data_IF_175282266092
#
_entry.id   IF_175282266092
#
_cell.length_a   1.000
_cell.length_b   1.000
_cell.length_c   1.000
_cell.angle_alpha   90.00
_cell.angle_beta   90.00
_cell.angle_gamma   90.00
#
_symmetry.space_group_name_H-M   'P 1'
#
loop_
_entity.id
_entity.type
_entity.pdbx_description
1 polymer ?
#
# COMPACT_ATOMS: atom_id res chain seq x y z
N UNK A 1 -35.99 -17.29 -41.81
CA UNK A 1 -36.68 -16.43 -41.34
C UNK A 1 -37.31 -17.14 -39.80
N UNK A 2 -36.95 -16.64 -38.46
CA UNK A 2 -37.39 -17.16 -37.45
C UNK A 2 -38.62 -16.13 -36.67
N UNK A 3 -39.55 -16.58 -36.69
CA UNK A 3 -41.08 -16.29 -36.68
C UNK A 3 -40.87 -15.03 -35.11
N UNK A 4 -40.88 -13.95 -35.27
CA UNK A 4 -40.61 -12.94 -33.99
C UNK A 4 -41.60 -13.40 -33.16
N UNK A 5 -42.27 -14.22 -33.13
CA UNK A 5 -43.17 -14.51 -32.00
C UNK A 5 -42.61 -15.40 -30.86
N UNK A 6 -41.29 -16.25 -31.22
CA UNK A 6 -40.08 -16.77 -30.81
C UNK A 6 -39.09 -16.36 -29.79
N UNK A 7 -38.80 -14.73 -30.28
CA UNK A 7 -37.70 -13.78 -29.56
C UNK A 7 -38.08 -13.58 -28.44
N UNK A 8 -37.74 -14.66 -27.26
CA UNK A 8 -37.52 -13.38 -26.30
C UNK A 8 -37.36 -12.43 -25.92
N UNK A 9 -36.02 -12.34 -26.27
CA UNK A 9 -34.85 -11.02 -26.30
C UNK A 9 -34.02 -11.17 -26.89
N UNK A 10 -33.98 -9.49 -27.80
CA UNK A 10 -32.80 -9.54 -28.58
C UNK A 10 -31.54 -8.58 -27.92
N UNK A 11 -30.72 -9.20 -27.27
CA UNK A 11 -28.88 -8.98 -26.67
C UNK A 11 -28.25 -8.58 -27.49
N UNK A 12 -28.66 -7.36 -28.20
CA UNK A 12 -27.47 -6.48 -28.71
C UNK A 12 -26.18 -6.56 -27.96
N UNK A 13 -25.05 -6.73 -29.24
CA UNK A 13 -23.85 -6.87 -28.78
C UNK A 13 -23.08 -5.82 -28.18
N UNK A 14 -23.58 -4.53 -29.06
CA UNK A 14 -23.37 -2.94 -28.34
C UNK A 14 -24.07 -2.78 -26.94
N UNK A 15 -25.41 -2.89 -27.18
CA UNK A 15 -25.97 -2.97 -25.26
C UNK A 15 -25.36 -2.85 -24.27
N UNK A 16 -24.15 -4.84 -24.72
CA UNK A 16 -23.61 -5.53 -23.65
C UNK A 16 -22.20 -4.64 -23.28
N UNK A 17 -21.80 -4.14 -24.74
CA UNK A 17 -20.37 -3.49 -24.64
C UNK A 17 -20.69 -2.07 -23.87
N UNK A 18 -21.64 -1.21 -24.04
CA UNK A 18 -22.10 -0.11 -23.40
C UNK A 18 -22.50 -0.05 -21.76
N UNK A 19 -23.44 -1.29 -21.27
CA UNK A 19 -23.52 -1.29 -20.10
C UNK A 19 -21.64 -2.05 -19.47
N UNK A 20 -21.15 -3.10 -20.02
CA UNK A 20 -19.72 -3.22 -19.52
C UNK A 20 -18.64 -1.97 -19.48
N UNK A 21 -18.60 -1.06 -20.42
CA UNK A 21 -17.73 0.62 -20.58
C UNK A 21 -18.27 1.18 -19.27
N UNK A 22 -19.85 0.97 -18.96
CA UNK A 22 -20.08 1.96 -17.72
C UNK A 22 -19.83 1.33 -16.23
N UNK A 23 -20.16 -0.05 -16.42
CA UNK A 23 -19.58 -0.95 -15.09
C UNK A 23 -18.10 -0.69 -14.95
N UNK A 24 -17.21 -1.05 -15.76
CA UNK A 24 -15.74 -0.35 -15.80
C UNK A 24 -15.51 0.52 -15.07
N UNK A 25 -16.07 2.15 -15.82
CA UNK A 25 -15.98 3.00 -15.33
C UNK A 25 -16.49 3.55 -14.01
N UNK A 26 -17.44 2.70 -13.62
CA UNK A 26 -18.46 3.23 -12.27
C UNK A 26 -17.28 2.43 -11.10
N UNK A 27 -17.48 1.52 -11.79
CA UNK A 27 -16.04 0.45 -10.74
C UNK A 27 -14.73 0.68 -10.92
N UNK A 28 -14.28 1.61 -11.81
CA UNK A 28 -13.22 2.15 -11.69
C UNK A 28 -12.75 3.52 -10.90
N UNK A 29 -13.72 3.63 -10.94
CA UNK A 29 -13.83 5.33 -9.95
C UNK A 29 -13.97 5.07 -8.06
N UNK A 30 -14.53 3.86 -8.04
CA UNK A 30 -15.19 3.59 -6.61
C UNK A 30 -13.39 2.87 -6.55
N UNK A 31 -12.94 2.11 -7.19
CA UNK A 31 -11.54 1.20 -6.55
C UNK A 31 -10.85 2.81 -6.59
N UNK A 32 -10.70 3.54 -7.28
CA UNK A 32 -9.65 4.68 -7.28
C UNK A 32 -9.59 5.27 -5.79
N UNK A 33 -11.35 5.65 -5.36
CA UNK A 33 -11.05 5.83 -3.70
C UNK A 33 -10.57 5.03 -3.03
N UNK A 34 -11.26 4.01 -3.01
CA UNK A 34 -10.55 3.06 -2.02
C UNK A 34 -9.16 2.56 -2.15
N UNK A 35 -8.22 2.75 -3.16
CA UNK A 35 -7.03 2.69 -3.36
C UNK A 35 -6.59 4.35 -2.50
N UNK A 36 -7.15 5.38 -2.52
CA UNK A 36 -6.32 6.27 -2.29
C UNK A 36 -7.12 5.95 -0.65
N UNK A 37 -8.19 5.69 0.14
CA UNK A 37 -7.86 5.64 1.37
C UNK A 37 -6.60 4.68 2.11
N UNK A 38 -6.47 3.58 0.81
CA UNK A 38 -5.33 2.87 1.47
C UNK A 38 -3.94 3.33 1.54
N UNK A 39 -3.79 4.21 0.57
CA UNK A 39 -2.43 4.50 0.40
C UNK A 39 -2.50 5.81 1.86
N UNK A 40 -3.55 6.30 1.89
CA UNK A 40 -3.39 7.02 3.48
C UNK A 40 -2.92 6.52 4.07
N UNK A 41 -3.97 5.21 4.93
CA UNK A 41 -3.76 4.64 6.05
C UNK A 41 -2.21 4.38 5.84
N UNK A 42 -1.97 3.73 4.49
CA UNK A 42 -0.53 3.65 4.85
C UNK A 42 0.30 3.58 5.30
N UNK A 43 0.37 5.32 4.57
CA UNK A 43 1.16 6.51 5.17
C UNK A 43 0.86 6.91 6.51
N UNK A 44 -0.09 6.86 7.06
CA UNK A 44 -0.31 7.71 8.76
C UNK A 44 0.41 6.41 9.04
N UNK A 45 0.37 5.27 8.81
CA UNK A 45 0.64 3.99 9.77
C UNK A 45 2.19 3.41 9.74
N UNK A 46 2.80 3.89 8.46
CA UNK A 46 4.73 4.12 8.09
C UNK A 46 4.75 5.24 8.98
N UNK A 47 4.35 6.36 8.56
CA UNK A 47 4.64 7.43 9.62
C UNK A 47 4.69 7.70 11.01
N UNK A 48 3.98 6.98 11.84
CA UNK A 48 3.78 6.53 12.90
C UNK A 48 4.65 5.81 13.50
N UNK A 49 5.08 4.48 12.95
CA UNK A 49 5.53 3.41 13.26
C UNK A 49 7.21 4.37 13.19
N UNK A 50 7.75 5.36 12.02
CA UNK A 50 9.08 5.76 12.20
C UNK A 50 8.97 6.62 12.90
N UNK A 51 7.86 7.55 13.59
CA UNK A 51 8.00 8.39 14.60
C UNK A 51 8.03 7.60 15.93
N UNK A 52 7.60 6.74 16.15
CA UNK A 52 7.78 6.01 17.23
C UNK A 52 9.32 5.40 17.47
N UNK A 53 9.82 5.33 15.98
CA UNK A 53 11.28 4.49 16.43
C UNK A 53 11.99 5.37 16.77
N UNK A 54 12.40 6.65 15.49
CA UNK A 54 12.95 8.07 16.05
C UNK A 54 12.76 8.15 17.66
N UNK A 55 11.64 8.65 18.14
CA UNK A 55 11.33 8.97 19.64
C UNK A 55 12.08 8.07 20.54
N UNK A 56 11.80 6.85 20.24
CA UNK A 56 12.64 5.60 20.95
C UNK A 56 14.30 5.89 21.20
N UNK A 57 14.68 6.23 20.22
CA UNK A 57 15.74 6.27 19.67
C UNK A 57 16.93 7.54 19.99
N UNK A 58 16.04 8.49 20.41
CA UNK A 58 16.52 10.36 20.41
C UNK A 58 17.58 10.21 21.08
N UNK A 59 17.71 9.45 22.31
CA UNK A 59 19.21 9.63 23.24
C UNK A 59 20.35 9.06 22.26
N UNK A 60 19.98 7.86 22.01
CA UNK A 60 20.99 7.06 20.96
C UNK A 60 21.67 7.88 19.87
N UNK A 61 20.64 8.82 19.14
CA UNK A 61 20.88 9.75 17.99
C UNK A 61 21.72 10.78 18.20
N UNK A 62 21.33 11.88 19.96
CA UNK A 62 21.99 12.50 20.10
C UNK A 62 22.87 12.65 20.29
N UNK A 63 23.40 11.47 21.25
CA UNK A 63 24.66 10.83 21.33
C UNK A 63 25.79 10.79 20.43
N UNK A 64 25.32 9.75 19.18
CA UNK A 64 25.68 10.12 18.04
C UNK A 64 26.11 11.04 16.78
N UNK A 65 25.30 12.36 17.19
CA UNK A 65 25.82 13.43 16.93
C UNK A 65 26.49 14.20 18.09
N UNK A 66 26.66 13.94 18.91
CA UNK A 66 27.58 14.55 19.85
C UNK A 66 29.25 14.29 19.46
N UNK A 67 28.97 12.91 19.17
CA UNK A 67 30.50 12.33 18.72
C UNK A 67 30.85 12.97 17.28
N UNK A 68 30.25 13.76 16.77
CA UNK A 68 30.38 14.15 15.85
C UNK A 68 30.00 13.56 14.17
N UNK A 69 29.37 12.90 14.22
CA UNK A 69 28.33 12.44 12.81
C UNK A 69 27.59 13.45 12.77
N UNK A 70 27.22 13.21 11.28
CA UNK A 70 26.80 14.45 10.40
C UNK A 70 25.23 13.79 10.64
N UNK A 71 23.83 14.88 10.37
CA UNK A 71 22.86 14.51 10.38
C UNK A 71 22.61 13.36 9.10
N UNK A 72 23.17 13.79 7.94
CA UNK A 72 23.06 12.67 6.37
C UNK A 72 23.77 11.43 7.14
N UNK A 73 24.39 10.95 7.66
CA UNK A 73 25.20 9.76 7.86
C UNK A 73 24.36 9.52 9.40
N UNK A 74 23.82 9.52 10.23
CA UNK A 74 22.69 9.32 10.99
C UNK A 74 21.04 9.21 10.41
N UNK A 75 21.20 10.07 9.26
CA UNK A 75 19.24 9.72 8.64
C UNK A 75 19.64 8.88 7.40
N UNK A 76 21.08 8.46 6.71
CA UNK A 76 21.23 7.11 6.48
C UNK A 76 21.31 5.74 6.79
N UNK A 77 21.01 5.63 7.81
CA UNK A 77 21.70 4.61 8.88
C UNK A 77 20.33 4.26 8.72
N UNK A 78 19.37 5.21 9.64
CA UNK A 78 18.38 4.84 10.55
C UNK A 78 17.55 4.75 8.84
N UNK A 79 17.36 5.78 7.99
CA UNK A 79 16.35 5.39 6.78
C UNK A 79 16.55 3.90 5.84
N UNK A 80 17.71 3.55 5.76
CA UNK A 80 18.13 2.49 5.08
C UNK A 80 17.93 1.01 5.81
N UNK A 81 17.70 1.44 7.25
CA UNK A 81 17.43 0.28 8.07
C UNK A 81 15.91 -0.07 7.62
N UNK A 82 14.93 1.24 7.97
CA UNK A 82 13.44 1.26 7.74
C UNK A 82 13.24 0.70 6.53
N UNK A 83 13.73 0.80 5.28
CA UNK A 83 13.62 0.80 3.77
C UNK A 83 14.17 -0.62 3.95
N UNK A 84 14.90 -1.35 3.93
CA UNK A 84 15.45 -2.61 4.09
C UNK A 84 13.71 -3.39 4.41
N UNK A 85 13.37 -2.99 5.62
CA UNK A 85 12.61 -3.76 6.22
C UNK A 85 11.05 -3.66 5.82
N UNK A 86 10.60 -2.51 4.82
CA UNK A 86 10.04 -2.17 4.30
C UNK A 86 9.85 -2.92 3.20
N UNK A 87 10.57 -2.56 2.32
CA UNK A 87 11.23 -4.00 1.23
C UNK A 87 10.95 -5.09 1.37
N UNK A 88 10.92 -5.64 2.43
CA UNK A 88 11.14 -6.87 2.58
C UNK A 88 9.48 -7.22 2.86
N UNK A 89 8.87 -6.29 3.55
CA UNK A 89 7.40 -6.24 3.77
C UNK A 89 6.93 -6.53 2.96
N UNK A 90 6.98 -5.36 1.93
CA UNK A 90 6.41 -5.33 0.85
C UNK A 90 6.28 -6.70 0.10
N UNK A 91 7.41 -7.05 0.00
CA UNK A 91 7.79 -8.24 -1.19
C UNK A 91 6.99 -9.97 -0.24
N UNK A 92 7.14 -9.30 0.66
CA UNK A 92 6.08 -10.73 1.59
C UNK A 92 4.60 -10.02 1.68
N UNK A 93 4.04 -9.30 1.44
CA UNK A 93 2.80 -8.93 1.48
C UNK A 93 2.00 -9.66 -0.06
N UNK A 94 2.65 -9.41 -1.20
CA UNK A 94 2.04 -9.29 -2.53
C UNK A 94 1.65 -11.28 -2.32
N UNK A 95 2.42 -12.06 -2.08
CA UNK A 95 1.94 -13.68 -1.68
C UNK A 95 1.01 -14.01 -1.20
N UNK A 96 1.23 -13.48 0.18
CA UNK A 96 0.37 -13.43 0.80
C UNK A 96 -1.12 -12.92 0.97
N UNK A 97 -1.33 -11.19 0.33
CA UNK A 97 -2.71 -11.02 -0.12
C UNK A 97 -3.01 -11.63 -1.50
N UNK A 98 -2.44 -12.53 -2.80
CA UNK A 98 -3.16 -13.35 -2.91
C UNK A 98 -3.17 -14.57 -2.65
N UNK A 99 -3.27 -15.00 -1.60
CA UNK A 99 -3.14 -16.00 -0.94
C UNK A 99 -4.88 -15.85 -0.37
N UNK A 100 -4.63 -14.68 0.00
CA UNK A 100 -6.21 -14.31 1.40
C UNK A 100 -7.11 -13.93 -0.09
N UNK A 101 -7.24 -13.35 -1.70
CA UNK A 101 -8.02 -12.65 -2.35
C UNK A 101 -8.76 -13.88 -2.72
N UNK A 102 -7.88 -15.27 -2.85
CA UNK A 102 -8.49 -16.40 -3.28
C UNK A 102 -9.11 -17.14 -2.54
N UNK A 103 -8.62 -17.30 -1.21
CA UNK A 103 -9.39 -17.91 -0.37
C UNK A 103 -10.89 -17.09 0.01
N UNK A 104 -10.79 -15.53 -0.10
CA UNK A 104 -11.88 -14.86 0.02
C UNK A 104 -13.03 -15.16 -1.07
N UNK A 105 -12.46 -14.95 -2.29
CA UNK A 105 -13.04 -15.03 -3.25
C UNK A 105 -13.50 -16.62 -3.89
N UNK A 106 -13.11 -17.39 -3.08
CA UNK A 106 -13.46 -18.66 -3.02
C UNK A 106 -14.86 -19.00 -2.25
N UNK A 107 -14.62 -18.48 -0.98
CA UNK A 107 -15.89 -18.10 -0.35
C UNK A 107 -17.11 -17.87 -0.51
N UNK A 108 -17.15 -16.73 -1.10
CA UNK A 108 -18.13 -15.60 -1.71
C UNK A 108 -18.80 -16.62 -2.83
N UNK A 109 -17.71 -17.10 -3.36
CA UNK A 109 -18.13 -17.99 -5.13
C UNK A 109 -19.45 -18.85 -4.00
N UNK A 110 -18.68 -19.67 -3.15
CA UNK A 110 -19.70 -20.86 -2.60
C UNK A 110 -20.89 -20.81 -1.99
N UNK A 111 -21.19 -19.15 -1.55
CA UNK A 111 -22.15 -18.73 -0.95
C UNK A 111 -23.18 -17.88 -1.67
N UNK A 112 -22.55 -17.38 -2.78
CA UNK A 112 -23.18 -16.43 -3.62
C UNK A 112 -23.86 -16.88 -4.81
N UNK A 113 -22.84 -17.84 -5.29
CA UNK A 113 -23.23 -18.29 -6.70
C UNK A 113 -22.98 -19.36 -7.02
N UNK A 114 -24.27 -19.73 -8.30
CA UNK A 114 -23.98 -21.83 -8.45
C UNK A 114 -23.07 -21.86 -9.64
N UNK A 115 -21.86 -22.05 -9.44
CA UNK A 115 -21.03 -21.81 -10.61
C UNK A 115 -19.56 -21.51 -10.27
N UNK A 116 -18.72 -22.30 -10.49
CA UNK A 116 -17.05 -21.66 -10.48
C UNK A 116 -16.52 -20.75 -11.51
N UNK A 117 -16.05 -19.79 -11.42
CA UNK A 117 -14.99 -18.81 -11.45
C UNK A 117 -13.84 -18.92 -11.27
N UNK A 118 -12.97 -18.77 -12.31
CA UNK A 118 -11.75 -19.09 -11.47
C UNK A 118 -11.05 -17.77 -11.69
N UNK A 119 -10.09 -17.00 -10.16
CA UNK A 119 -9.52 -15.51 -10.35
C UNK A 119 -8.65 -15.40 -11.23
N UNK A 120 -8.39 -14.98 -11.59
CA UNK A 120 -7.03 -14.46 -12.72
C UNK A 120 -6.42 -12.85 -12.20
N UNK A 121 -5.80 -12.63 -11.31
CA UNK A 121 -5.32 -11.69 -11.38
C UNK A 121 -3.86 -11.01 -12.41
N UNK A 122 -4.26 -9.80 -13.22
CA UNK A 122 -3.05 -9.74 -13.93
C UNK A 122 -1.54 -9.44 -13.39
N UNK A 123 -0.51 -10.23 -13.16
CA UNK A 123 0.94 -9.82 -12.85
C UNK A 123 1.50 -8.14 -13.10
N UNK A 124 1.03 -7.36 -13.63
CA UNK A 124 0.94 -6.13 -14.00
C UNK A 124 0.57 -5.74 -12.40
N UNK A 125 -0.63 -6.28 -12.31
CA UNK A 125 -1.03 -5.33 -10.65
C UNK A 125 0.01 -5.30 -9.51
N UNK A 126 0.70 -6.54 -9.17
CA UNK A 126 1.69 -7.05 -8.28
C UNK A 126 2.92 -5.79 -8.94
N UNK A 127 3.36 -5.54 -9.77
CA UNK A 127 4.03 -4.80 -10.26
C UNK A 127 3.60 -2.96 -9.51
N UNK A 128 2.57 -2.47 -10.26
CA UNK A 128 1.83 -1.50 -9.68
C UNK A 128 1.64 -1.33 -8.36
N UNK A 129 1.13 -2.29 -7.33
CA UNK A 129 1.27 -2.58 -6.09
C UNK A 129 2.52 -2.31 -5.20
N UNK A 130 3.29 -2.70 -5.82
CA UNK A 130 4.79 -2.30 -4.90
C UNK A 130 5.36 -1.03 -5.42
N UNK A 131 5.22 -1.08 -6.96
CA UNK A 131 5.64 0.59 -6.97
C UNK A 131 4.91 1.88 -6.32
N UNK A 132 3.51 1.65 -6.02
CA UNK A 132 2.86 2.21 -5.04
C UNK A 132 3.29 2.25 -3.65
N UNK A 133 3.40 1.16 -3.36
CA UNK A 133 4.14 1.04 -2.25
C UNK A 133 5.54 1.78 -1.58
N UNK A 134 6.31 1.68 -2.50
CA UNK A 134 7.64 2.28 -2.59
C UNK A 134 7.79 3.61 -2.61
N UNK A 135 6.96 3.99 -3.66
CA UNK A 135 6.08 5.91 -3.95
C UNK A 135 5.78 6.12 -2.58
N UNK A 136 4.86 5.13 -1.94
CA UNK A 136 4.33 6.22 -0.38
C UNK A 136 5.65 6.11 0.42
N UNK A 137 6.48 5.18 0.55
CA UNK A 137 7.41 5.30 1.72
C UNK A 137 8.25 5.97 1.58
N UNK A 138 8.80 6.43 0.11
CA UNK A 138 9.53 7.29 -0.10
C UNK A 138 9.18 9.09 0.29
N UNK A 139 8.02 8.79 0.18
CA UNK A 139 7.38 10.27 0.90
C UNK A 139 7.26 10.15 2.50
N UNK A 140 7.05 9.40 2.90
CA UNK A 140 7.58 9.28 4.27
C UNK A 140 9.23 9.25 4.88
N UNK A 141 10.06 8.90 4.43
CA UNK A 141 11.36 8.82 4.77
C UNK A 141 11.69 10.25 4.00
N UNK A 142 10.93 11.48 3.48
CA UNK A 142 11.40 12.40 3.18
C UNK A 142 11.03 12.85 4.75
N UNK A 143 9.98 12.90 5.22
CA UNK A 143 9.37 13.36 6.31
C UNK A 143 10.06 12.97 7.37
N UNK A 144 11.11 11.53 7.73
CA UNK A 144 11.85 10.79 8.31
C UNK A 144 13.26 11.86 8.36
N UNK A 145 13.80 11.69 7.41
CA UNK A 145 14.96 12.95 7.20
C UNK A 145 14.70 13.99 7.73
N UNK A 146 13.73 14.73 7.51
CA UNK A 146 13.61 15.80 8.20
C UNK A 146 13.46 15.80 9.92
N UNK A 147 12.40 15.00 10.28
CA UNK A 147 12.65 14.86 12.03
C UNK A 147 14.13 14.22 12.54
N UNK A 148 14.92 13.56 11.82
CA UNK A 148 16.37 12.89 12.72
C UNK A 148 16.97 14.38 12.76
N UNK A 149 17.26 15.20 11.88
CA UNK A 149 17.18 16.46 11.47
C UNK A 149 17.14 17.27 12.90
N UNK A 150 16.09 17.43 12.89
CA UNK A 150 15.43 18.41 14.50
C UNK A 150 15.64 17.68 15.36
N UNK A 151 16.30 16.43 16.03
CA UNK A 151 16.19 15.72 16.67
C UNK A 151 17.48 16.60 17.73
N UNK A 152 17.45 17.81 18.72
CA UNK A 152 18.53 18.36 19.67
C UNK A 152 19.21 17.20 20.07
N UNK A 153 20.75 18.01 20.43
CA UNK A 153 21.83 17.26 20.80
C UNK A 153 21.85 17.73 22.61
N UNK A 154 20.81 18.14 22.75
CA UNK A 154 20.54 17.79 24.20
C UNK A 154 19.70 16.71 25.47
N UNK A 155 19.20 15.97 24.09
CA UNK A 155 18.31 14.98 24.70
C UNK A 155 19.07 13.87 25.36
N UNK A 156 20.53 13.69 24.76
CA UNK A 156 21.00 12.85 25.36
C UNK A 156 21.59 13.08 27.08
N UNK A 157 21.48 14.74 27.61
CA UNK A 157 21.88 14.98 28.76
C UNK A 157 20.43 14.92 29.76
N UNK A 158 19.41 15.12 29.00
CA UNK A 158 18.16 15.08 30.08
C UNK A 158 18.09 14.45 30.77
N UNK A 159 18.23 12.79 30.40
CA UNK A 159 18.31 11.59 31.46
C UNK A 159 19.07 11.10 32.24
N UNK A 160 20.33 11.93 32.68
CA UNK A 160 21.91 12.19 33.76
C UNK A 160 21.07 12.55 35.11
N UNK A 161 20.26 13.16 35.18
CA UNK A 161 19.41 13.05 36.87
C UNK A 161 18.46 12.34 36.92
#
# INVERSE_FOLDING_TARGET
DIDEKYIGSVVDLEALTKVSRQLDVSMGSMMGMVNGFAIMIYMVLVYLLSKIIIEKNAQSISMVKILGYTNGEISKLYIMSTSLVVVFCLLLSLPLETVIMKVLFREMMLTSISGWIALWIDPKIYVEMFLIGIGTYAVVAMIEYRRIKHVPMDEALKNVE
#
